data_IF_878422712943
#
_entry.id   IF_878422712943
#
_cell.length_a   1.000
_cell.length_b   1.000
_cell.length_c   1.000
_cell.angle_alpha   90.00
_cell.angle_beta   90.00
_cell.angle_gamma   90.00
#
_symmetry.space_group_name_H-M   'P 1'
#
loop_
_entity.id
_entity.type
_entity.pdbx_description
1 polymer ?
#
# COMPACT_ATOMS: atom_id res chain seq x y z
N UNK A 1 -28.12 34.62 37.10
CA UNK A 1 -27.30 34.64 36.57
C UNK A 1 -26.46 33.44 36.06
N UNK A 2 -27.13 32.97 34.73
CA UNK A 2 -26.36 31.58 34.49
C UNK A 2 -25.56 32.24 33.02
N UNK A 3 -24.00 32.36 33.02
CA UNK A 3 -23.51 32.54 32.04
C UNK A 3 -23.17 31.59 31.26
N UNK A 4 -24.21 31.74 30.56
CA UNK A 4 -23.89 30.46 29.12
C UNK A 4 -22.65 30.96 29.04
N UNK A 5 -21.68 30.29 28.86
CA UNK A 5 -20.61 30.44 28.15
C UNK A 5 -20.49 29.72 26.58
N UNK A 6 -20.66 30.53 25.20
CA UNK A 6 -20.84 29.70 24.18
C UNK A 6 -19.85 28.72 23.86
N UNK A 7 -20.05 27.78 23.40
CA UNK A 7 -19.86 26.66 23.12
C UNK A 7 -19.34 26.60 21.32
N UNK A 8 -18.10 27.15 21.54
CA UNK A 8 -17.67 27.42 19.94
C UNK A 8 -17.24 25.73 19.91
N UNK A 9 -17.73 25.30 18.45
CA UNK A 9 -17.09 23.91 18.06
C UNK A 9 -15.63 24.10 17.33
N UNK A 10 -15.10 23.30 18.17
CA UNK A 10 -13.60 23.41 17.56
C UNK A 10 -13.06 22.96 16.26
N UNK A 11 -12.98 24.20 15.26
CA UNK A 11 -12.79 24.09 14.18
C UNK A 11 -11.94 23.16 13.34
N UNK A 12 -10.70 22.83 14.67
CA UNK A 12 -9.49 22.36 14.11
C UNK A 12 -9.61 20.29 13.54
N UNK A 13 -10.74 20.20 14.02
CA UNK A 13 -10.80 18.73 14.02
C UNK A 13 -11.18 18.15 12.38
N UNK A 14 -11.03 18.71 11.58
CA UNK A 14 -11.38 18.45 9.92
C UNK A 14 -10.14 18.35 9.09
N UNK A 15 -9.30 19.25 9.89
CA UNK A 15 -7.73 19.18 9.23
C UNK A 15 -6.77 17.97 9.91
N UNK A 16 -6.91 17.19 10.09
CA UNK A 16 -6.29 16.42 11.08
C UNK A 16 -6.83 14.84 10.37
N UNK A 17 -8.41 14.71 9.72
CA UNK A 17 -8.87 13.70 9.09
C UNK A 17 -7.94 13.38 7.60
N UNK A 18 -8.26 14.73 7.32
CA UNK A 18 -7.97 14.69 5.66
C UNK A 18 -5.94 14.38 5.40
N UNK A 19 -5.54 14.55 6.42
CA UNK A 19 -4.15 14.37 6.51
C UNK A 19 -3.58 13.07 6.48
N UNK A 20 -4.63 12.04 7.38
CA UNK A 20 -4.54 10.75 7.91
C UNK A 20 -4.90 9.69 6.65
N UNK A 21 -6.04 10.11 6.02
CA UNK A 21 -6.57 9.81 4.80
C UNK A 21 -5.33 9.79 3.88
N UNK A 22 -4.85 10.61 3.45
CA UNK A 22 -4.13 11.27 2.44
C UNK A 22 -2.87 10.44 2.58
N UNK A 23 -1.99 10.37 3.91
CA UNK A 23 -1.25 9.49 4.21
C UNK A 23 -1.33 8.07 4.04
N UNK A 24 -2.78 7.21 4.84
CA UNK A 24 -2.65 6.30 4.63
C UNK A 24 -2.52 5.56 3.25
N UNK A 25 -3.85 6.78 2.41
CA UNK A 25 -3.63 6.10 0.79
C UNK A 25 -2.30 6.44 0.39
N UNK A 26 -1.30 7.18 0.39
CA UNK A 26 0.40 7.11 -0.14
C UNK A 26 0.66 5.80 0.40
N UNK A 27 0.94 5.43 1.79
CA UNK A 27 1.22 4.59 1.93
C UNK A 27 0.46 2.72 1.48
N UNK A 28 -0.57 2.85 1.30
CA UNK A 28 -1.51 1.75 0.16
C UNK A 28 -1.11 1.53 -1.28
N UNK A 29 -1.12 2.91 -1.47
CA UNK A 29 -0.23 3.00 -2.77
C UNK A 29 1.07 2.89 -2.81
N UNK A 30 1.94 3.06 -2.19
CA UNK A 30 3.77 2.72 -2.03
C UNK A 30 3.66 1.35 -2.10
N UNK A 31 2.90 0.64 -1.35
CA UNK A 31 2.98 -0.93 -0.72
C UNK A 31 2.26 -1.53 -2.19
N UNK A 32 1.74 -0.90 -2.97
CA UNK A 32 0.87 -1.89 -3.80
C UNK A 32 1.84 -1.20 -5.18
N UNK A 33 2.55 -0.29 -5.23
CA UNK A 33 3.67 -0.44 -6.00
C UNK A 33 4.69 -1.12 -5.91
N UNK A 34 5.34 -1.00 -4.64
CA UNK A 34 6.59 -1.98 -4.53
C UNK A 34 6.50 -3.58 -4.75
N UNK A 35 5.06 -3.69 -4.64
CA UNK A 35 4.66 -5.40 -4.82
C UNK A 35 4.65 -5.54 -6.36
N UNK A 36 4.25 -4.50 -7.13
CA UNK A 36 3.97 -4.90 -8.55
C UNK A 36 5.31 -4.85 -8.99
N UNK A 37 6.31 -3.96 -8.45
CA UNK A 37 7.74 -3.82 -8.90
C UNK A 37 8.61 -5.22 -8.87
N UNK A 38 8.18 -5.30 -7.61
CA UNK A 38 8.89 -7.06 -7.06
C UNK A 38 8.48 -8.23 -8.44
N UNK A 39 7.14 -7.74 -8.26
CA UNK A 39 6.51 -9.20 -9.00
C UNK A 39 7.32 -9.15 -10.44
N UNK A 40 7.16 -7.64 -11.19
CA UNK A 40 7.85 -7.43 -12.35
C UNK A 40 9.69 -7.98 -12.55
N UNK A 41 10.36 -7.66 -11.39
CA UNK A 41 11.35 -8.06 -11.09
C UNK A 41 11.32 -9.48 -11.01
N UNK A 42 11.13 -10.33 -10.09
CA UNK A 42 10.49 -11.80 -10.32
C UNK A 42 10.49 -12.50 -11.95
N UNK A 43 9.32 -12.08 -12.43
CA UNK A 43 9.04 -12.74 -13.77
C UNK A 43 10.56 -11.93 -14.99
N UNK A 44 10.94 -11.19 -14.63
CA UNK A 44 12.36 -10.83 -15.45
C UNK A 44 13.58 -11.58 -15.22
N UNK A 45 13.61 -12.45 -14.30
CA UNK A 45 14.42 -13.47 -14.05
C UNK A 45 15.01 -14.14 -15.14
N UNK A 46 15.74 -14.58 -14.83
CA UNK A 46 16.62 -15.83 -15.71
C UNK A 46 15.75 -17.02 -14.94
N UNK A 47 15.61 -18.23 -15.94
CA UNK A 47 15.74 -19.40 -14.90
C UNK A 47 16.63 -20.22 -14.52
N UNK A 48 17.81 -19.92 -14.29
CA UNK A 48 19.22 -20.45 -13.48
C UNK A 48 19.27 -19.42 -12.25
N UNK A 49 18.56 -17.80 -12.36
CA UNK A 49 18.43 -17.14 -11.46
C UNK A 49 17.23 -17.34 -10.30
N UNK A 50 16.29 -18.09 -10.94
CA UNK A 50 14.98 -18.55 -10.63
C UNK A 50 16.10 -19.76 -9.25
N UNK A 51 16.31 -20.69 -10.43
CA UNK A 51 16.75 -22.00 -9.49
C UNK A 51 17.63 -21.40 -8.23
N UNK A 52 18.47 -20.67 -8.51
CA UNK A 52 19.40 -19.83 -7.23
C UNK A 52 18.53 -19.29 -6.03
N UNK A 53 17.46 -19.23 -6.34
CA UNK A 53 16.65 -18.80 -4.94
C UNK A 53 15.54 -19.85 -4.47
N UNK A 54 15.79 -21.09 -5.73
CA UNK A 54 14.93 -22.24 -5.36
C UNK A 54 13.78 -21.88 -5.66
N UNK A 55 12.76 -21.09 -7.01
CA UNK A 55 11.78 -20.94 -7.17
C UNK A 55 11.63 -21.60 -8.83
N UNK A 56 10.80 -21.64 -9.12
CA UNK A 56 10.51 -22.49 -10.48
C UNK A 56 9.75 -21.14 -11.55
N UNK A 57 9.85 -21.43 -12.92
CA UNK A 57 9.24 -20.55 -13.64
C UNK A 57 7.57 -20.64 -13.06
N UNK A 58 7.56 -21.66 -13.28
CA UNK A 58 5.34 -21.66 -12.88
C UNK A 58 5.75 -20.81 -11.53
N UNK A 59 5.96 -21.12 -10.66
CA UNK A 59 5.77 -20.55 -9.07
C UNK A 59 6.16 -18.26 -9.59
N UNK A 60 6.94 -18.27 -10.13
CA UNK A 60 7.61 -16.76 -10.62
C UNK A 60 6.21 -16.25 -11.39
N UNK A 61 5.49 -17.48 -12.67
CA UNK A 61 4.33 -16.76 -13.17
C UNK A 61 3.30 -16.68 -12.39
N UNK A 62 2.90 -17.66 -11.57
CA UNK A 62 1.44 -17.58 -10.40
C UNK A 62 1.93 -16.76 -9.83
N UNK A 63 2.94 -16.40 -9.25
CA UNK A 63 3.05 -14.67 -8.42
C UNK A 63 2.68 -13.64 -9.20
N UNK A 64 3.66 -13.72 -10.33
CA UNK A 64 3.89 -12.27 -11.21
C UNK A 64 2.10 -12.13 -11.59
N UNK A 65 1.43 -13.05 -11.71
CA UNK A 65 0.17 -13.31 -12.48
C UNK A 65 -0.78 -12.55 -10.84
N UNK A 66 -0.59 -12.96 -9.91
CA UNK A 66 -1.43 -12.67 -8.96
C UNK A 66 -2.35 -11.11 -9.24
N UNK A 67 -3.74 -10.87 -9.07
CA UNK A 67 -3.99 -9.70 -8.98
C UNK A 67 -3.50 -8.67 -8.20
N UNK A 68 -3.41 -7.61 -8.29
CA UNK A 68 -3.33 -6.19 -7.33
C UNK A 68 -3.87 -6.42 -6.28
N UNK A 69 -5.06 -6.80 -5.80
CA UNK A 69 -5.24 -6.54 -4.39
C UNK A 69 -4.87 -8.00 -3.63
N UNK A 70 -4.43 -8.62 -4.47
CA UNK A 70 -4.08 -10.21 -3.82
C UNK A 70 -2.65 -10.38 -3.42
N UNK A 71 -2.63 -10.53 -2.01
CA UNK A 71 -1.38 -10.85 -1.49
C UNK A 71 -0.99 -12.29 -1.49
#
# INVERSE_FOLDING_TARGET
>A
MQTTCLNIPDSHAHSFELKQFVSKAFQWLYAAYERKRQRNALLKLDDRMLSDIGVNRAEADNEGSKPFWKE
#
